data_IF_756896553138
#
_entry.id   IF_756896553138
#
_cell.length_a   1.000
_cell.length_b   1.000
_cell.length_c   1.000
_cell.angle_alpha   90.00
_cell.angle_beta   90.00
_cell.angle_gamma   90.00
#
_symmetry.space_group_name_H-M   'P 1'
#
loop_
_entity.id
_entity.type
_entity.pdbx_description
1 polymer ?
#
# COMPACT_ATOMS: atom_id res chain seq x y z
N UNK A 1 13.46 -4.79 -9.45
CA UNK A 1 13.74 -3.72 -10.56
C UNK A 1 12.48 -3.88 -11.75
N UNK A 2 12.53 -4.39 -12.18
CA UNK A 2 11.30 -5.04 -13.30
C UNK A 2 10.09 -4.50 -13.00
N UNK A 3 9.90 -4.53 -12.01
CA UNK A 3 8.12 -4.13 -11.90
C UNK A 3 8.05 -2.68 -12.18
N UNK A 4 8.83 -1.58 -11.11
CA UNK A 4 9.18 -0.39 -10.89
C UNK A 4 8.51 0.32 -12.28
N UNK A 5 9.09 0.06 -13.53
CA UNK A 5 8.53 0.98 -14.93
C UNK A 5 7.12 0.54 -15.60
N UNK A 6 6.68 -0.74 -15.14
CA UNK A 6 5.15 -1.08 -15.76
C UNK A 6 4.21 0.08 -14.46
N UNK A 7 4.80 -0.13 -12.83
CA UNK A 7 3.75 0.53 -11.76
C UNK A 7 3.87 2.09 -12.29
N UNK A 8 5.19 2.91 -12.79
CA UNK A 8 5.16 3.81 -12.87
C UNK A 8 4.12 4.34 -14.19
N UNK A 9 4.13 4.06 -14.93
CA UNK A 9 3.85 3.71 -16.64
C UNK A 9 2.08 3.41 -16.25
N UNK A 10 1.60 2.66 -15.53
CA UNK A 10 0.52 2.15 -15.16
C UNK A 10 -0.23 3.45 -14.44
N UNK A 11 0.27 4.12 -13.41
CA UNK A 11 -0.24 4.95 -12.83
C UNK A 11 -0.01 6.09 -13.11
N UNK A 12 0.73 6.63 -14.00
CA UNK A 12 0.78 7.96 -15.35
C UNK A 12 -0.40 7.95 -15.80
N UNK A 13 -0.88 6.30 -16.54
CA UNK A 13 -1.97 6.44 -17.46
C UNK A 13 -3.25 6.78 -16.35
N UNK A 14 -3.26 6.21 -15.23
CA UNK A 14 -4.49 6.67 -14.56
C UNK A 14 -4.46 7.79 -13.74
N UNK A 15 -3.38 8.74 -13.65
CA UNK A 15 -3.47 9.92 -13.29
C UNK A 15 -3.69 10.95 -14.58
N UNK A 16 -3.26 10.45 -15.80
CA UNK A 16 -4.18 11.09 -16.68
C UNK A 16 -5.45 11.11 -16.67
N UNK A 17 -6.00 10.05 -16.89
CA UNK A 17 -7.66 9.67 -16.76
C UNK A 17 -8.13 10.09 -15.61
N UNK A 18 -7.49 10.15 -14.51
CA UNK A 18 -8.01 10.73 -13.17
C UNK A 18 -8.42 12.49 -13.38
N UNK A 19 -6.94 13.15 -13.70
CA UNK A 19 -7.03 14.38 -13.96
C UNK A 19 -8.50 14.83 -15.08
N UNK A 20 -9.00 13.89 -16.00
CA UNK A 20 -9.90 14.32 -17.33
C UNK A 20 -11.31 14.17 -16.47
N UNK A 21 -11.41 13.06 -15.54
CA UNK A 21 -12.89 13.51 -14.83
C UNK A 21 -12.76 14.33 -13.84
N UNK A 22 -11.93 14.65 -13.34
CA UNK A 22 -11.62 15.49 -12.35
C UNK A 22 -12.56 15.17 -10.95
N UNK A 23 -13.11 15.89 -9.96
CA UNK A 23 -14.20 15.65 -8.72
C UNK A 23 -15.51 15.50 -9.77
N UNK A 24 -16.30 15.18 -10.57
CA UNK A 24 -17.71 14.95 -11.18
C UNK A 24 -18.26 13.87 -10.42
N UNK A 25 -19.63 14.37 -10.17
CA UNK A 25 -20.33 13.62 -9.22
C UNK A 25 -20.17 12.45 -9.47
N UNK A 26 -20.22 11.77 -10.89
CA UNK A 26 -20.08 10.58 -11.64
C UNK A 26 -18.60 10.31 -11.56
N UNK A 27 -17.23 10.68 -10.36
CA UNK A 27 -16.29 10.10 -10.29
C UNK A 27 -16.37 8.61 -9.83
N UNK A 28 -15.62 7.80 -9.90
CA UNK A 28 -15.27 6.60 -9.19
C UNK A 28 -15.25 6.78 -7.64
N UNK A 29 -15.61 6.14 -6.78
CA UNK A 29 -15.77 6.29 -5.36
C UNK A 29 -14.04 6.21 -4.56
N UNK A 30 -13.34 4.93 -5.82
CA UNK A 30 -11.82 4.85 -4.70
C UNK A 30 -11.30 6.19 -5.37
N UNK A 31 -11.50 7.11 -6.66
CA UNK A 31 -11.19 8.43 -6.54
C UNK A 31 -11.37 9.86 -5.81
N UNK A 32 -12.41 9.42 -5.41
CA UNK A 32 -13.36 11.00 -4.79
C UNK A 32 -13.14 10.63 -3.47
N UNK A 33 -13.35 9.18 -2.88
CA UNK A 33 -13.47 8.88 -1.65
C UNK A 33 -14.64 8.92 -1.30
N UNK A 34 -15.16 8.81 0.27
CA UNK A 34 -16.40 8.84 0.59
C UNK A 34 -16.74 10.10 1.14
N UNK A 35 -15.85 11.49 0.86
CA UNK A 35 -15.71 12.39 1.62
C UNK A 35 -15.74 12.77 3.35
N UNK A 36 -15.22 11.46 3.65
CA UNK A 36 -14.85 11.68 5.54
C UNK A 36 -13.35 11.44 5.41
N UNK A 37 -13.01 11.28 6.37
CA UNK A 37 -11.52 10.69 7.16
C UNK A 37 -11.73 10.28 8.09
N UNK A 38 -12.37 9.87 8.89
CA UNK A 38 -13.45 9.16 10.20
C UNK A 38 -12.59 7.90 10.01
N UNK A 39 -12.53 6.74 9.48
CA UNK A 39 -12.45 5.36 9.90
C UNK A 39 -10.97 5.35 9.06
N UNK A 40 -9.86 4.90 9.38
CA UNK A 40 -8.60 4.92 8.69
C UNK A 40 -8.23 3.21 8.80
N UNK A 41 -7.90 2.59 7.57
CA UNK A 41 -7.47 1.02 7.47
C UNK A 41 -6.24 1.22 7.08
N UNK A 42 -5.31 0.45 7.93
CA UNK A 42 -3.61 0.68 8.34
C UNK A 42 -3.04 -1.13 7.63
N UNK A 43 -2.60 -1.25 6.71
CA UNK A 43 -2.08 -2.18 5.97
C UNK A 43 -0.50 -2.56 6.42
N UNK A 44 -0.09 -3.04 7.53
CA UNK A 44 1.12 -3.30 7.85
C UNK A 44 1.75 -4.63 7.65
N UNK A 45 2.93 -4.21 6.31
CA UNK A 45 3.68 -4.97 5.67
C UNK A 45 4.75 -5.52 6.62
N UNK A 46 5.64 -6.55 7.13
CA UNK A 46 6.62 -6.94 7.38
C UNK A 46 6.97 -8.33 6.65
N UNK A 47 8.11 -9.12 7.44
CA UNK A 47 8.21 -10.42 7.03
C UNK A 47 7.90 -11.71 7.81
N UNK A 48 7.87 -12.40 7.45
CA UNK A 48 7.25 -13.69 8.09
C UNK A 48 8.45 -14.28 9.49
N UNK A 49 9.68 -13.92 9.00
CA UNK A 49 10.82 -14.47 9.38
C UNK A 49 11.49 -13.08 10.24
N UNK A 50 12.14 -13.51 11.45
CA UNK A 50 13.55 -12.19 11.50
C UNK A 50 15.00 -12.67 11.46
N UNK A 51 15.66 -12.35 11.80
CA UNK A 51 17.00 -12.13 11.46
C UNK A 51 17.44 -11.34 10.84
N UNK A 52 16.84 -10.17 10.49
CA UNK A 52 16.81 -9.06 9.38
C UNK A 52 16.90 -7.74 10.10
N UNK A 53 17.57 -7.13 10.89
CA UNK A 53 18.42 -6.27 11.89
C UNK A 53 17.22 -5.37 11.91
N UNK A 54 16.63 -4.24 11.95
CA UNK A 54 15.58 -3.28 12.36
C UNK A 54 14.31 -3.19 11.35
N UNK A 55 14.63 -4.22 10.31
CA UNK A 55 13.82 -4.08 8.94
C UNK A 55 11.80 -4.31 9.57
N UNK A 56 11.74 -5.13 10.41
CA UNK A 56 10.33 -5.34 11.27
C UNK A 56 10.12 -4.06 12.42
N UNK A 57 10.93 -3.58 13.15
CA UNK A 57 10.95 -2.96 13.86
C UNK A 57 10.41 -1.15 13.50
N UNK A 58 11.19 -1.03 12.60
CA UNK A 58 11.24 0.44 12.18
C UNK A 58 10.04 0.30 10.85
N UNK A 59 9.41 -0.48 10.34
CA UNK A 59 7.77 -0.55 10.05
C UNK A 59 7.00 -0.84 11.21
N UNK A 60 7.18 -1.25 11.99
CA UNK A 60 6.26 -1.50 13.01
C UNK A 60 6.35 0.22 14.26
N UNK A 61 7.52 0.48 13.79
CA UNK A 61 7.39 2.14 14.73
C UNK A 61 6.70 3.10 13.79
N UNK A 62 6.89 3.20 12.53
CA UNK A 62 6.10 3.89 11.92
C UNK A 62 4.84 3.80 12.23
N UNK A 63 4.00 2.49 12.04
CA UNK A 63 2.51 2.60 11.76
C UNK A 63 2.15 2.60 13.12
N UNK A 64 2.73 2.24 14.67
CA UNK A 64 2.51 2.93 15.63
C UNK A 64 2.18 4.51 15.85
N UNK A 65 3.52 5.15 15.10
CA UNK A 65 3.50 6.79 14.78
C UNK A 65 2.30 7.27 14.82
N UNK A 66 1.53 6.51 13.27
CA UNK A 66 1.29 6.88 12.52
C UNK A 66 -0.36 6.74 13.27
N UNK A 67 -0.78 5.40 13.85
CA UNK A 67 -1.66 5.23 14.38
C UNK A 67 -2.25 6.17 15.61
N UNK A 68 -0.86 6.48 16.52
CA UNK A 68 -1.39 7.03 17.59
C UNK A 68 -1.21 8.69 17.44
N UNK A 69 -1.33 9.07 16.03
CA UNK A 69 -1.20 10.27 15.63
C UNK A 69 -3.13 10.66 14.72
N UNK A 70 -3.52 9.33 14.34
CA UNK A 70 -4.66 9.27 13.57
C UNK A 70 -5.77 9.33 14.96
N UNK A 71 -5.49 7.96 16.20
CA UNK A 71 -5.89 8.41 17.50
C UNK A 71 -6.50 9.80 18.33
N UNK A 72 -5.07 10.58 18.21
CA UNK A 72 -5.28 11.85 18.80
C UNK A 72 -6.17 12.85 17.91
N UNK A 73 -6.29 12.90 16.80
CA UNK A 73 -6.90 13.63 16.28
C UNK A 73 -8.49 12.80 15.95
N UNK A 74 -8.77 12.13 17.16
CA UNK A 74 -10.13 11.18 17.27
C UNK A 74 -10.51 10.22 16.14
N UNK A 75 -9.86 10.17 15.22
CA UNK A 75 -10.03 8.81 13.80
C UNK A 75 -9.91 7.77 14.49
N UNK A 76 -10.93 6.73 14.09
CA UNK A 76 -10.71 5.56 14.09
C UNK A 76 -9.61 4.64 13.48
N UNK A 77 -9.50 3.72 13.98
CA UNK A 77 -7.94 2.88 12.97
C UNK A 77 -8.69 1.49 13.30
N UNK A 78 -8.53 0.30 12.13
CA UNK A 78 -8.78 -0.95 11.55
C UNK A 78 -7.09 -1.61 10.93
N UNK A 79 -6.85 -2.37 11.62
CA UNK A 79 -5.06 -2.60 11.38
C UNK A 79 -5.47 -4.32 10.21
N UNK A 80 -4.99 -4.60 9.24
CA UNK A 80 -4.48 -5.81 8.52
C UNK A 80 -3.23 -5.68 8.60
N UNK A 81 -2.70 -6.78 8.95
CA UNK A 81 -1.05 -7.29 9.40
C UNK A 81 -0.70 -8.35 8.26
N UNK A 82 0.33 -7.69 7.81
CA UNK A 82 0.64 -8.56 6.40
C UNK A 82 2.70 -8.99 6.78
N UNK A 83 2.88 -10.44 7.09
CA UNK A 83 3.66 -10.43 7.83
C UNK A 83 3.61 -10.85 9.11
N UNK A 84 3.98 -12.44 9.87
CA UNK A 84 3.64 -12.33 11.25
C UNK A 84 4.96 -11.61 12.52
N UNK A 85 5.84 -11.01 11.63
CA UNK A 85 6.80 -10.13 12.60
C UNK A 85 6.28 -8.95 12.75
N UNK A 86 5.72 -8.26 11.49
CA UNK A 86 5.01 -6.64 12.22
C UNK A 86 3.66 -7.06 13.41
N UNK A 87 2.93 -8.18 13.14
CA UNK A 87 2.05 -8.48 13.69
C UNK A 87 2.52 -8.58 15.69
N UNK A 88 2.93 -9.51 15.48
CA UNK A 88 4.16 -9.98 16.81
C UNK A 88 4.23 -8.25 17.97
N UNK A 89 5.27 -7.93 16.77
CA UNK A 89 5.94 -6.36 17.23
C UNK A 89 4.84 -4.93 17.74
N UNK A 90 3.73 -4.99 17.10
CA UNK A 90 2.67 -4.08 17.68
C UNK A 90 1.28 -4.96 18.22
N UNK A 91 1.33 -5.99 18.30
CA UNK A 91 0.20 -6.72 19.09
C UNK A 91 -0.28 -5.97 20.28
N UNK A 92 0.64 -5.78 21.03
CA UNK A 92 0.48 -5.28 22.55
C UNK A 92 0.26 -4.20 22.61
N UNK A 93 0.17 -3.31 21.11
CA UNK A 93 -0.35 -1.83 21.35
C UNK A 93 -1.38 -1.37 20.62
N UNK A 94 -1.76 -2.40 19.92
CA UNK A 94 -2.27 -1.85 18.75
C UNK A 94 -3.50 -3.30 18.82
N UNK A 95 -3.33 -4.62 19.15
CA UNK A 95 -4.31 -6.07 18.96
C UNK A 95 -5.70 -5.78 18.95
N UNK A 96 -5.91 -4.26 19.42
CA UNK A 96 -7.69 -4.45 19.67
C UNK A 96 -7.82 -3.85 18.07
N UNK A 97 -6.81 -3.20 17.35
CA UNK A 97 -7.53 -2.52 15.99
C UNK A 97 -7.23 -3.69 15.21
N UNK A 98 -6.83 -4.92 15.57
CA UNK A 98 -6.62 -5.85 14.30
C UNK A 98 -7.70 -6.34 13.94
N UNK A 99 -8.18 -6.77 12.61
CA UNK A 99 -9.57 -7.30 11.77
C UNK A 99 -9.13 -8.39 11.17
N UNK A 100 -7.60 -8.48 10.32
CA UNK A 100 -7.51 -9.36 9.64
C UNK A 100 -5.41 -9.55 9.57
N UNK A 101 -4.84 -10.84 9.28
CA UNK A 101 -3.74 -11.21 9.44
C UNK A 101 -3.65 -11.72 8.10
N UNK A 102 -2.71 -11.73 6.88
CA UNK A 102 -2.11 -12.53 5.65
C UNK A 102 -1.35 -12.99 6.31
N UNK A 103 -1.27 -14.35 6.36
CA UNK A 103 0.10 -15.36 6.33
C UNK A 103 0.82 -15.28 4.35
N UNK A 104 1.92 -14.72 4.38
CA UNK A 104 2.68 -15.33 3.25
C UNK A 104 3.69 -16.23 3.46
N UNK A 105 3.64 -17.05 4.57
CA UNK A 105 4.85 -18.01 4.89
C UNK A 105 4.78 -19.11 3.89
N UNK A 106 3.72 -19.85 3.65
CA UNK A 106 3.44 -20.59 2.39
C UNK A 106 3.70 -20.22 1.01
N UNK A 107 4.22 -19.17 1.04
CA UNK A 107 4.34 -18.52 -0.64
C UNK A 107 6.02 -18.40 -0.77
N UNK A 108 6.53 -19.00 -1.73
CA UNK A 108 8.17 -19.45 -1.66
C UNK A 108 8.45 -17.53 -2.64
N UNK A 109 7.73 -17.56 -3.20
CA UNK A 109 7.89 -16.19 -3.92
C UNK A 109 6.73 -15.31 -3.89
N UNK A 110 6.59 -13.98 -3.84
CA UNK A 110 5.02 -13.43 -4.09
C UNK A 110 4.85 -13.05 -5.42
N UNK A 111 3.67 -13.01 -5.65
CA UNK A 111 3.09 -13.33 -6.97
C UNK A 111 1.91 -12.05 -6.84
N UNK A 112 1.41 -11.57 -8.43
CA UNK A 112 0.98 -11.15 -8.16
C UNK A 112 -0.26 -11.35 -7.78
N UNK A 113 -0.91 -12.64 -7.79
CA UNK A 113 -2.26 -13.13 -6.66
C UNK A 113 -2.23 -12.79 -5.78
N UNK A 114 -1.32 -13.15 -4.65
CA UNK A 114 -1.26 -12.62 -3.29
C UNK A 114 -1.47 -11.20 -3.20
N UNK A 115 -1.14 -10.17 -4.09
CA UNK A 115 -1.69 -8.47 -4.11
C UNK A 115 -2.64 -8.90 -4.05
N UNK A 116 -3.75 -9.36 -5.37
CA UNK A 116 -5.11 -9.55 -5.59
C UNK A 116 -5.60 -9.59 -4.28
N UNK A 117 -5.75 -10.83 -3.97
CA UNK A 117 -6.12 -11.28 -2.65
C UNK A 117 -6.33 -10.03 -1.41
N UNK A 118 -5.46 -9.23 -1.13
CA UNK A 118 -5.15 -8.21 -0.29
C UNK A 118 -6.10 -7.43 -0.78
N UNK A 119 -5.80 -6.92 -2.50
CA UNK A 119 -6.73 -5.82 -2.60
C UNK A 119 -8.28 -6.17 -2.74
N UNK A 120 -8.92 -7.62 -3.00
CA UNK A 120 -10.02 -7.60 -3.06
C UNK A 120 -10.48 -7.59 -1.94
N UNK A 121 -9.86 -7.82 -0.29
CA UNK A 121 -10.08 -7.61 0.98
C UNK A 121 -10.55 -6.36 1.06
N UNK A 122 -9.53 -5.51 0.77
CA UNK A 122 -9.82 -4.14 0.89
C UNK A 122 -10.50 -3.36 0.35
N UNK A 123 -10.93 -3.66 -0.94
CA UNK A 123 -12.11 -3.19 -1.74
C UNK A 123 -13.18 -3.73 -1.50
N UNK A 124 -13.80 -4.55 -0.57
CA UNK A 124 -14.89 -5.56 -0.48
C UNK A 124 -15.59 -4.42 0.72
N UNK A 125 -14.63 -4.28 1.69
CA UNK A 125 -14.53 -3.55 2.99
C UNK A 125 -14.80 -1.88 2.43
N UNK A 126 -14.38 -1.39 2.05
CA UNK A 126 -14.43 0.09 1.27
C UNK A 126 -15.80 0.14 0.64
N UNK A 127 -16.42 -0.89 -0.29
CA UNK A 127 -17.40 -1.29 -0.91
C UNK A 127 -18.51 -1.54 -0.04
N UNK A 128 -18.55 -1.82 1.26
CA UNK A 128 -19.29 -2.46 2.49
C UNK A 128 -19.09 -0.80 3.78
N UNK A 129 -18.41 0.32 3.15
CA UNK A 129 -18.28 1.39 4.35
C UNK A 129 -17.60 0.69 5.01
N UNK A 130 -16.79 0.20 5.22
CA UNK A 130 -16.40 -0.27 6.47
C UNK A 130 -14.85 1.01 6.82
N UNK A 131 -14.33 1.20 6.35
CA UNK A 131 -13.50 2.47 6.09
C UNK A 131 -13.30 3.84 5.24
N UNK A 132 -12.86 4.59 5.35
CA UNK A 132 -12.74 5.96 4.28
C UNK A 132 -11.53 5.59 3.37
N UNK A 133 -10.33 5.64 4.25
CA UNK A 133 -8.80 5.77 3.84
C UNK A 133 -8.18 4.17 4.11
N UNK A 134 -7.49 3.88 3.27
CA UNK A 134 -6.58 3.19 3.21
C UNK A 134 -5.09 3.17 3.07
N UNK A 135 -3.91 3.18 3.93
CA UNK A 135 -2.43 3.19 4.23
C UNK A 135 -1.88 2.21 4.06
N UNK A 136 -0.99 1.86 3.11
CA UNK A 136 0.25 0.75 3.56
C UNK A 136 1.17 1.49 4.11
N UNK A 137 1.68 0.37 5.03
CA UNK A 137 3.28 0.98 5.36
C UNK A 137 4.30 -0.50 5.27
N UNK A 138 5.39 -0.40 4.45
CA UNK A 138 6.41 -1.14 3.96
C UNK A 138 7.80 -0.65 3.97
N UNK A 139 8.71 -1.22 3.14
CA UNK A 139 10.25 -0.42 3.32
C UNK A 139 10.22 -0.58 1.73
N UNK A 140 10.45 0.66 1.38
CA UNK A 140 11.06 0.83 0.26
C UNK A 140 12.65 0.50 -0.14
N UNK A 141 12.95 -0.56 -1.25
CA UNK A 141 13.97 -0.70 -1.32
C UNK A 141 15.00 0.31 -2.09
N UNK A 142 16.32 0.48 -1.75
CA UNK A 142 17.56 1.78 -1.63
C UNK A 142 18.15 1.03 -2.68
N UNK A 143 19.10 0.55 -1.83
CA UNK A 143 20.09 -0.65 -1.84
C UNK A 143 20.52 -2.07 -1.54
N UNK A 144 21.55 -2.59 -0.54
CA UNK A 144 21.47 -3.52 0.26
C UNK A 144 21.72 -3.21 1.66
N UNK A 145 21.96 -1.72 1.59
CA UNK A 145 22.54 -1.32 3.06
C UNK A 145 21.62 -0.09 3.57
N UNK A 146 20.68 0.21 2.51
CA UNK A 146 20.00 1.16 2.80
C UNK A 146 18.01 1.09 2.20
N UNK A 147 17.51 0.50 3.54
CA UNK A 147 16.08 0.42 3.08
C UNK A 147 15.14 1.71 3.84
N UNK A 148 14.17 2.37 3.53
CA UNK A 148 13.47 3.18 3.97
C UNK A 148 12.04 2.82 4.27
N UNK A 149 11.84 2.64 5.75
CA UNK A 149 10.08 2.29 5.90
C UNK A 149 9.47 3.47 5.21
N UNK A 150 8.21 3.13 4.81
CA UNK A 150 7.37 4.30 4.05
C UNK A 150 5.99 4.00 4.36
N UNK A 151 5.25 5.09 4.17
CA UNK A 151 3.69 4.81 4.25
C UNK A 151 3.09 5.42 3.35
N UNK A 152 2.13 4.93 2.40
CA UNK A 152 1.68 5.76 1.44
C UNK A 152 0.06 4.76 1.28
N UNK A 153 -0.69 6.24 0.97
CA UNK A 153 -1.91 6.18 0.99
C UNK A 153 -2.54 5.61 -0.09
N UNK A 154 -3.60 4.34 -0.70
CA UNK A 154 -3.88 3.88 -1.88
C UNK A 154 -5.51 3.44 -2.02
N UNK A 155 -5.99 4.29 -0.95
CA UNK A 155 -7.11 4.64 -0.89
C UNK A 155 -7.89 5.55 -0.41
N UNK A 156 -8.61 6.80 -0.72
CA UNK A 156 -8.38 7.09 -2.40
C UNK A 156 -7.49 7.52 -2.88
N UNK A 157 -7.67 7.14 -4.44
CA UNK A 157 -6.35 7.02 -4.95
C UNK A 157 -5.71 8.45 -5.14
N UNK A 158 -4.58 8.73 -4.77
CA UNK A 158 -3.34 9.96 -4.91
C UNK A 158 -3.05 10.04 -5.88
N UNK A 159 -2.12 11.04 -6.52
CA UNK A 159 -1.62 11.12 -7.96
C UNK A 159 -0.49 12.41 -7.29
N UNK A 160 0.82 12.28 -7.30
CA UNK A 160 1.52 13.28 -7.81
C UNK A 160 1.45 14.04 -8.65
N UNK A 161 1.26 15.54 -8.05
CA UNK A 161 0.75 16.54 -9.58
C UNK A 161 2.61 16.90 -10.25
N UNK A 162 3.44 16.32 -9.90
CA UNK A 162 4.21 16.36 -11.19
C UNK A 162 4.54 15.19 -11.83
N UNK A 163 3.16 14.63 -12.49
CA UNK A 163 2.96 13.58 -13.43
C UNK A 163 2.39 14.32 -14.73
N UNK A 164 1.65 15.86 -14.69
CA UNK A 164 0.90 16.56 -15.65
C UNK A 164 1.68 17.18 -17.04
N UNK A 165 2.82 16.94 -16.78
CA UNK A 165 3.60 17.71 -18.00
C UNK A 165 4.22 16.60 -18.69
N UNK A 166 3.89 15.71 -19.54
CA UNK A 166 4.30 15.26 -20.94
C UNK A 166 2.78 14.28 -21.42
N UNK A 167 2.71 15.06 -22.70
CA UNK A 167 2.04 14.30 -23.91
C UNK A 167 0.54 14.59 -23.15
N UNK A 168 -0.57 15.23 -23.80
CA UNK A 168 -1.85 15.40 -23.71
C UNK A 168 -2.05 14.89 -25.36
N UNK A 169 -1.61 13.34 -25.19
CA UNK A 169 -2.37 13.01 -26.94
C UNK A 169 -3.86 12.38 -25.78
N UNK A 170 -4.92 13.13 -26.96
CA UNK A 170 -6.66 13.27 -26.89
C UNK A 170 -6.46 11.65 -27.36
N UNK A 171 -6.85 11.16 -25.94
CA UNK A 171 -7.26 9.74 -27.13
C UNK A 171 -9.11 9.68 -27.06
N UNK A 172 -9.55 9.69 -27.65
CA UNK A 172 -10.77 9.21 -27.69
C UNK A 172 -11.33 7.81 -26.99
N UNK A 173 -11.67 7.46 -25.78
CA UNK A 173 -12.28 6.10 -25.34
C UNK A 173 -13.49 6.02 -25.51
N UNK A 174 -13.48 4.99 -26.03
CA UNK A 174 -14.79 4.13 -25.92
C UNK A 174 -14.69 2.53 -25.32
N UNK A 175 -15.58 2.60 -24.20
CA UNK A 175 -16.42 3.20 -23.57
C UNK A 175 -16.20 4.40 -22.68
N UNK A 176 -16.87 5.34 -22.18
CA UNK A 176 -16.42 6.76 -21.42
C UNK A 176 -15.50 7.01 -20.29
N UNK A 177 -14.73 7.35 -20.28
CA UNK A 177 -13.12 7.68 -19.56
C UNK A 177 -14.19 7.32 -17.85
N UNK A 178 -15.05 7.25 -17.49
CA UNK A 178 -15.30 7.30 -16.15
C UNK A 178 -15.29 5.76 -15.65
N UNK A 179 -16.13 4.84 -16.63
CA UNK A 179 -16.53 3.64 -16.99
C UNK A 179 -15.25 2.98 -17.02
N UNK A 180 -14.03 3.37 -17.64
CA UNK A 180 -12.51 2.93 -18.01
C UNK A 180 -11.92 3.03 -16.56
N UNK A 181 -12.13 4.43 -15.97
CA UNK A 181 -11.24 4.47 -14.75
C UNK A 181 -11.89 3.75 -13.39
N UNK A 182 -13.36 3.34 -13.63
CA UNK A 182 -13.70 2.60 -12.71
C UNK A 182 -13.39 0.70 -12.86
N UNK A 183 -13.07 0.25 -13.90
CA UNK A 183 -12.25 -0.71 -14.23
C UNK A 183 -10.75 -0.69 -14.00
N UNK A 184 -9.86 0.17 -13.96
CA UNK A 184 -8.53 0.69 -13.87
C UNK A 184 -8.24 0.65 -12.23
N UNK A 185 -9.25 1.56 -11.48
CA UNK A 185 -8.76 2.18 -10.18
C UNK A 185 -8.25 0.75 -9.66
N UNK A 186 -9.59 -0.17 -9.12
CA UNK A 186 -8.88 -1.89 -8.26
C UNK A 186 -7.61 -2.34 -8.86
N UNK A 187 -7.25 -2.51 -9.97
CA UNK A 187 -6.28 -2.71 -10.88
C UNK A 187 -4.65 -2.10 -10.31
N UNK A 188 -5.16 -0.69 -10.36
CA UNK A 188 -4.17 0.09 -9.26
C UNK A 188 -3.91 0.19 -8.26
N UNK A 189 -4.97 -0.12 -7.14
CA UNK A 189 -4.71 -0.73 -6.12
C UNK A 189 -4.06 -1.87 -6.19
N UNK A 190 -4.45 -3.44 -6.35
CA UNK A 190 -3.69 -4.38 -6.80
C UNK A 190 -2.25 -4.15 -6.90
N UNK A 191 -2.02 -2.90 -8.19
CA UNK A 191 -0.35 -3.21 -8.68
C UNK A 191 0.26 -2.44 -7.32
N UNK A 192 -0.37 -1.25 -7.08
CA UNK A 192 0.82 -0.76 -6.08
C UNK A 192 0.71 -1.66 -4.46
N UNK A 193 0.12 -2.23 -4.37
CA UNK A 193 0.00 -3.29 -3.09
C UNK A 193 1.13 -4.37 -3.23
N UNK A 194 1.25 -5.18 -5.02
CA UNK A 194 2.12 -5.82 -5.70
C UNK A 194 3.50 -4.91 -5.47
N UNK A 195 3.97 -3.63 -6.03
CA UNK A 195 4.85 -3.21 -5.72
C UNK A 195 5.64 -2.95 -4.47
N UNK A 196 4.56 -2.43 -3.22
CA UNK A 196 4.84 -2.57 -2.22
C UNK A 196 5.76 -3.95 -1.63
N UNK A 197 4.53 -5.01 -1.88
CA UNK A 197 5.33 -6.24 -1.68
C UNK A 197 6.51 -6.71 -2.14
N UNK A 198 6.81 -6.74 -3.04
CA UNK A 198 8.27 -6.81 -3.73
C UNK A 198 9.07 -6.21 -3.06
N UNK A 199 9.09 -4.55 -3.38
CA UNK A 199 10.28 -3.52 -2.36
C UNK A 199 10.00 -4.15 -0.99
N UNK A 200 9.17 -4.53 -0.65
CA UNK A 200 9.56 -4.97 1.18
C UNK A 200 10.22 -6.61 1.34
N UNK A 201 10.07 -7.40 0.16
CA UNK A 201 10.88 -8.49 0.54
C UNK A 201 12.01 -8.28 -0.17
N UNK A 202 12.60 -7.03 -1.23
CA UNK A 202 13.96 -6.41 -2.09
C UNK A 202 14.36 -6.06 -0.17
N UNK A 203 14.27 -5.15 0.29
CA UNK A 203 14.43 -4.56 1.59
C UNK A 203 14.24 -5.60 3.17
N UNK A 204 13.92 -6.79 3.00
CA UNK A 204 13.73 -7.56 3.87
C UNK A 204 15.48 -8.31 3.40
N UNK A 205 15.58 -8.87 2.36
CA UNK A 205 16.67 -9.22 2.03
C UNK A 205 17.86 -8.53 1.94
N UNK A 206 17.99 -7.40 1.66
CA UNK A 206 19.29 -6.50 2.10
C UNK A 206 19.52 -6.25 3.75
N UNK A 207 18.78 -6.13 3.96
CA UNK A 207 18.69 -5.75 5.29
C UNK A 207 19.34 -7.41 6.32
N UNK A 208 18.56 -8.29 5.92
CA UNK A 208 19.10 -10.10 6.56
C UNK A 208 20.38 -10.28 5.95
N UNK A 209 20.98 -9.56 4.70
CA UNK A 209 22.18 -9.38 4.35
C UNK A 209 23.59 -8.73 5.17
N UNK A 210 22.84 -7.68 5.65
CA UNK A 210 23.62 -6.60 6.49
C UNK A 210 23.92 -7.22 7.96
N UNK A 211 22.51 -7.71 8.51
CA UNK A 211 22.86 -8.26 9.75
C UNK A 211 23.45 -9.19 9.81
N UNK A 212 23.79 -10.48 8.52
CA UNK A 212 24.14 -11.41 8.46
C UNK A 212 26.31 -11.21 8.87
N UNK A 213 26.69 -10.07 8.02
CA UNK A 213 27.64 -9.35 7.51
C UNK A 213 28.41 -9.04 9.15
N UNK A 214 27.09 -8.31 10.00
CA UNK A 214 27.69 -7.93 10.72
C UNK A 214 28.02 -8.76 12.07
N UNK A 215 27.26 -9.70 11.94
CA UNK A 215 27.16 -10.84 12.68
C UNK A 215 28.44 -11.77 12.30
N UNK A 216 29.19 -11.90 11.52
CA UNK A 216 30.37 -12.73 10.88
C UNK A 216 31.76 -11.92 11.23
N UNK A 217 31.51 -10.76 11.66
CA UNK A 217 32.68 -9.92 11.61
C UNK A 217 33.26 -9.71 13.03
#
# INVERSE_FOLDING_TARGET
>A
EASRPYSERFNSVLASLAASVGSSEGAPLLLRGTGKQDVHMLVVMTAERGLCGGFNSSIAKLARSHAAELKENGKQVKIITVGKKGRDAIKRDLGEYFIEHVDLSEFKSIKYVNAQSIAKALLSRFDDNEYDVATIFYSRFVNVVTQIPTVQQIIPATFDDQSSASDKTIYDYEPDEETILADLLPRGVATQIFSALLENGASEQGARMSAMDNATR
#
